data_IF_544545864961
#
_entry.id   IF_544545864961
#
_cell.length_a   1.000
_cell.length_b   1.000
_cell.length_c   1.000
_cell.angle_alpha   90.00
_cell.angle_beta   90.00
_cell.angle_gamma   90.00
#
_symmetry.space_group_name_H-M   'P 1'
#
loop_
_entity.id
_entity.type
_entity.pdbx_description
1 polymer ?
#
# COMPACT_ATOMS: atom_id res chain seq x y z
N UNK A 1 28.68 -58.75 22.84
CA UNK A 1 27.71 -58.57 23.52
C UNK A 1 26.86 -57.27 23.21
N UNK A 2 25.85 -57.05 22.35
CA UNK A 2 25.28 -55.22 22.70
C UNK A 2 24.87 -54.58 23.97
N UNK A 3 24.96 -53.67 24.45
CA UNK A 3 24.20 -53.11 25.64
C UNK A 3 22.88 -53.81 25.90
N UNK A 4 22.10 -54.06 24.70
CA UNK A 4 20.76 -54.65 24.82
C UNK A 4 20.93 -55.90 24.87
N UNK A 5 21.75 -56.63 24.66
CA UNK A 5 22.05 -58.44 24.42
C UNK A 5 21.67 -58.21 25.98
N UNK A 6 22.67 -57.76 26.67
CA UNK A 6 23.18 -57.84 28.17
C UNK A 6 22.07 -57.36 29.10
N UNK A 7 21.12 -56.01 28.36
CA UNK A 7 20.08 -55.72 29.15
C UNK A 7 18.81 -57.13 29.36
N UNK A 8 18.71 -57.53 27.84
CA UNK A 8 17.47 -58.61 27.94
C UNK A 8 18.01 -60.04 29.22
N UNK A 9 19.40 -60.43 28.97
CA UNK A 9 19.65 -61.32 29.27
C UNK A 9 20.03 -61.54 31.25
N UNK A 10 19.99 -60.25 31.14
CA UNK A 10 20.96 -60.02 32.67
C UNK A 10 19.89 -58.87 33.53
N UNK A 11 18.64 -57.89 32.93
CA UNK A 11 17.63 -57.50 32.90
C UNK A 11 16.50 -57.59 34.05
N UNK A 12 16.69 -57.23 35.31
CA UNK A 12 15.11 -57.94 35.88
C UNK A 12 13.85 -56.72 35.38
N UNK A 13 13.34 -56.81 34.09
CA UNK A 13 12.58 -55.36 33.29
C UNK A 13 11.09 -56.34 33.84
N UNK A 14 10.24 -55.77 34.19
CA UNK A 14 8.56 -55.33 34.93
C UNK A 14 7.83 -54.96 33.54
N UNK A 15 7.18 -55.88 32.48
CA UNK A 15 6.20 -55.03 31.65
C UNK A 15 4.81 -55.12 32.42
N UNK A 16 5.00 -53.39 32.32
CA UNK A 16 3.13 -52.92 32.82
C UNK A 16 2.38 -52.54 31.14
N UNK A 17 1.35 -52.75 31.50
CA UNK A 17 0.21 -52.25 30.84
C UNK A 17 0.06 -50.67 30.78
N UNK A 18 0.33 -49.78 29.46
CA UNK A 18 0.41 -48.60 29.62
C UNK A 18 -1.10 -48.21 29.48
N UNK A 19 -0.76 -47.32 30.65
CA UNK A 19 -2.36 -46.50 30.74
C UNK A 19 -2.80 -45.71 29.34
N UNK A 20 -3.59 -45.74 29.01
CA UNK A 20 -4.15 -44.97 27.78
C UNK A 20 -3.74 -43.54 28.16
N UNK A 21 -2.78 -43.05 27.87
CA UNK A 21 -2.58 -41.68 28.21
C UNK A 21 -3.50 -40.33 27.52
N UNK A 22 -4.69 -40.32 27.98
CA UNK A 22 -5.36 -39.06 27.55
C UNK A 22 -4.94 -37.83 28.08
N UNK A 23 -4.98 -36.73 27.00
CA UNK A 23 -4.45 -35.58 26.79
C UNK A 23 -4.93 -34.54 28.24
N UNK A 24 -4.04 -34.80 28.73
CA UNK A 24 -4.64 -33.72 30.20
C UNK A 24 -5.17 -32.42 29.59
N UNK A 25 -4.92 -32.03 28.13
CA UNK A 25 -5.10 -30.47 28.31
C UNK A 25 -6.80 -30.59 27.33
N UNK A 26 -6.92 -31.94 26.54
CA UNK A 26 -8.61 -32.27 26.77
C UNK A 26 -9.37 -32.35 27.49
N UNK A 27 -9.05 -33.36 28.51
CA UNK A 27 -10.11 -32.89 29.85
C UNK A 27 -9.87 -31.77 31.07
N UNK A 28 -8.65 -31.04 30.74
CA UNK A 28 -9.19 -30.00 31.29
C UNK A 28 -10.21 -28.55 30.57
N UNK A 29 -9.49 -28.53 29.16
CA UNK A 29 -10.76 -28.10 28.60
C UNK A 29 -11.87 -28.49 28.21
N UNK A 30 -12.64 -30.20 28.28
CA UNK A 30 -13.71 -30.20 28.94
C UNK A 30 -15.03 -29.59 30.18
N UNK A 31 -13.54 -30.20 31.31
CA UNK A 31 -14.23 -29.24 32.83
C UNK A 31 -14.22 -27.67 32.65
N UNK A 32 -13.67 -27.09 31.40
CA UNK A 32 -13.51 -25.89 31.69
C UNK A 32 -14.81 -25.34 31.01
N UNK A 33 -15.08 -26.19 29.71
CA UNK A 33 -16.52 -25.83 28.75
C UNK A 33 -17.90 -26.31 30.16
N UNK A 34 -17.73 -27.52 30.66
CA UNK A 34 -18.83 -27.51 31.26
C UNK A 34 -18.99 -26.57 32.75
N UNK A 35 -18.30 -25.98 33.16
CA UNK A 35 -18.10 -24.64 34.14
C UNK A 35 -18.26 -23.55 33.02
N UNK A 36 -18.07 -22.91 32.26
CA UNK A 36 -18.99 -21.60 31.45
C UNK A 36 -20.15 -21.72 30.95
N UNK A 37 -20.70 -23.47 30.99
CA UNK A 37 -22.22 -23.53 30.12
C UNK A 37 -23.16 -23.33 31.57
N UNK A 38 -22.71 -23.49 32.92
CA UNK A 38 -23.60 -22.70 34.06
C UNK A 38 -23.22 -21.23 34.52
N UNK A 39 -22.46 -20.32 33.36
CA UNK A 39 -22.78 -19.16 33.27
C UNK A 39 -23.48 -18.52 32.37
N UNK A 40 -25.02 -18.67 32.25
CA UNK A 40 -25.43 -18.34 31.33
C UNK A 40 -24.72 -16.60 31.03
N UNK A 41 -24.67 -16.83 29.68
CA UNK A 41 -24.21 -14.99 29.11
C UNK A 41 -25.29 -14.33 29.10
N UNK A 42 -25.07 -13.55 30.28
CA UNK A 42 -25.74 -12.21 30.11
C UNK A 42 -25.26 -11.55 29.50
N UNK A 43 -25.54 -11.23 28.08
CA UNK A 43 -25.66 -10.47 27.14
C UNK A 43 -26.08 -8.71 27.79
N UNK A 44 -24.92 -8.48 28.48
CA UNK A 44 -25.17 -6.47 29.05
C UNK A 44 -24.09 -5.84 27.55
N UNK A 45 -25.29 -5.61 27.46
CA UNK A 45 -24.84 -4.29 25.95
C UNK A 45 -24.21 -3.09 27.39
N UNK A 46 -22.95 -2.97 27.59
CA UNK A 46 -22.49 -2.03 28.23
C UNK A 46 -21.87 -0.70 27.24
N UNK A 47 -22.97 0.28 27.15
CA UNK A 47 -23.04 1.22 26.69
C UNK A 47 -21.14 2.33 26.50
N UNK A 48 -21.46 2.59 25.55
CA UNK A 48 -20.35 3.48 24.73
C UNK A 48 -20.04 4.70 25.56
N UNK A 49 -18.96 5.00 26.79
CA UNK A 49 -19.04 5.95 27.13
C UNK A 49 -17.39 6.51 26.05
N UNK A 50 -17.68 7.36 25.69
CA UNK A 50 -16.80 8.36 25.22
C UNK A 50 -15.19 8.38 25.88
N UNK A 51 -14.34 7.40 25.96
CA UNK A 51 -13.01 7.38 26.46
C UNK A 51 -11.84 8.15 24.96
N UNK A 52 -11.40 8.96 25.39
CA UNK A 52 -10.16 9.37 24.29
C UNK A 52 -9.94 8.42 23.50
N UNK A 53 -9.31 8.05 22.30
CA UNK A 53 -8.82 7.54 21.71
C UNK A 53 -7.42 7.75 21.45
N UNK A 54 -6.90 6.84 22.59
CA UNK A 54 -5.35 6.60 22.43
C UNK A 54 -5.52 5.47 21.88
N UNK A 55 -4.99 5.36 20.28
CA UNK A 55 -4.72 4.02 19.97
C UNK A 55 -4.31 2.78 20.95
N UNK A 56 -4.72 2.10 21.41
CA UNK A 56 -4.51 0.84 22.27
C UNK A 56 -3.93 0.06 21.33
N UNK A 57 -2.45 -0.43 21.33
CA UNK A 57 -1.62 -1.11 20.22
C UNK A 57 -2.53 -2.90 20.09
N UNK A 58 -3.36 -2.79 19.75
CA UNK A 58 -4.60 -3.84 19.22
C UNK A 58 -3.50 -4.71 18.56
N UNK A 59 -3.57 -6.16 18.80
CA UNK A 59 -1.79 -6.93 18.70
C UNK A 59 -2.52 -7.11 17.44
N UNK A 60 -0.81 -8.01 16.87
CA UNK A 60 -0.62 -8.44 15.62
C UNK A 60 -1.47 -8.91 14.46
N UNK A 61 -2.62 -9.58 14.97
CA UNK A 61 -3.72 -10.17 13.90
C UNK A 61 -4.36 -8.50 13.41
N UNK A 62 -4.58 -7.72 13.92
CA UNK A 62 -5.55 -6.46 13.40
C UNK A 62 -4.62 -5.98 12.10
N UNK A 63 -5.08 -5.70 10.78
CA UNK A 63 -4.69 -5.33 9.75
C UNK A 63 -4.71 -3.37 10.22
N UNK A 64 -3.44 -2.58 10.65
CA UNK A 64 -3.09 -1.30 10.50
C UNK A 64 -3.32 -0.83 8.91
N UNK A 65 -4.12 0.26 9.27
CA UNK A 65 -4.48 1.37 7.91
C UNK A 65 -3.05 1.52 7.87
N UNK A 66 -1.59 1.62 6.63
CA UNK A 66 -0.55 2.33 6.39
C UNK A 66 -1.57 3.68 6.43
N UNK A 67 -0.82 4.89 6.76
CA UNK A 67 -0.96 6.04 6.37
C UNK A 67 -0.80 6.44 4.99
N UNK A 68 -1.15 6.62 3.68
CA UNK A 68 -0.97 7.02 2.38
C UNK A 68 0.22 8.41 2.30
N UNK A 69 1.43 7.96 2.31
CA UNK A 69 2.28 9.02 1.95
C UNK A 69 2.30 9.35 0.06
N UNK A 70 1.66 10.51 0.74
CA UNK A 70 1.45 11.59 -0.63
C UNK A 70 2.79 12.54 -1.12
N UNK A 71 3.36 12.93 -2.08
CA UNK A 71 3.89 13.44 -2.26
C UNK A 71 3.93 14.94 -1.89
N UNK A 72 5.23 15.96 -1.03
CA UNK A 72 4.59 17.25 -0.62
C UNK A 72 4.63 17.99 -1.67
N UNK A 73 3.92 19.14 -1.80
CA UNK A 73 4.38 20.32 -2.42
C UNK A 73 5.71 20.76 -3.30
N UNK A 74 6.54 20.95 -2.30
CA UNK A 74 8.18 21.20 -2.37
C UNK A 74 8.57 19.68 -3.70
N UNK A 75 8.20 18.70 -3.09
CA UNK A 75 8.93 17.66 -4.43
C UNK A 75 8.41 17.52 -5.74
N UNK A 76 7.24 18.26 -5.26
CA UNK A 76 5.95 17.72 -6.72
C UNK A 76 6.74 18.90 -6.84
N UNK A 77 6.85 19.90 -7.20
CA UNK A 77 7.26 21.36 -7.64
C UNK A 77 9.04 21.12 -8.70
N UNK A 78 9.33 20.08 -7.52
CA UNK A 78 11.36 19.64 -8.06
C UNK A 78 11.12 19.16 -8.94
N UNK A 79 10.22 18.25 -8.92
CA UNK A 79 10.17 16.94 -10.00
C UNK A 79 9.60 17.29 -11.45
N UNK A 80 8.47 18.08 -10.81
CA UNK A 80 8.26 19.40 -12.22
C UNK A 80 9.23 20.17 -12.67
N UNK A 81 9.86 20.82 -12.06
CA UNK A 81 10.79 21.57 -12.37
C UNK A 81 11.89 20.32 -13.22
N UNK A 82 12.09 19.68 -12.69
CA UNK A 82 13.39 18.50 -13.37
C UNK A 82 12.61 18.07 -14.71
N UNK A 83 11.53 17.61 -14.82
CA UNK A 83 10.86 17.02 -16.10
C UNK A 83 10.62 18.01 -17.20
N UNK A 84 10.75 19.43 -16.71
CA UNK A 84 10.06 20.49 -17.89
C UNK A 84 11.85 20.82 -18.43
N UNK A 85 13.02 20.95 -17.75
CA UNK A 85 14.31 20.81 -18.35
C UNK A 85 14.20 19.54 -19.47
N UNK A 86 14.16 18.59 -19.09
CA UNK A 86 13.63 17.41 -19.92
C UNK A 86 12.71 17.73 -21.57
N UNK A 87 11.98 18.56 -21.05
CA UNK A 87 10.95 19.00 -22.42
C UNK A 87 11.66 19.80 -23.15
N UNK A 88 12.08 21.00 -23.04
CA UNK A 88 12.98 22.23 -23.40
C UNK A 88 14.18 21.70 -23.76
N UNK A 89 15.53 20.72 -23.49
CA UNK A 89 16.37 20.48 -23.84
C UNK A 89 16.14 19.12 -24.99
N UNK A 90 14.85 18.58 -24.84
CA UNK A 90 14.92 17.30 -25.31
C UNK A 90 15.24 16.00 -24.83
N UNK A 91 16.30 16.30 -23.63
CA UNK A 91 16.87 14.95 -23.42
C UNK A 91 16.09 15.04 -21.99
N UNK A 92 15.69 13.71 -21.87
CA UNK A 92 14.84 13.50 -20.56
C UNK A 92 15.72 13.06 -18.77
N UNK A 93 15.55 13.64 -18.42
CA UNK A 93 16.68 13.42 -17.30
C UNK A 93 16.14 12.08 -16.53
N UNK A 94 17.47 11.73 -16.16
CA UNK A 94 17.56 9.94 -15.91
C UNK A 94 16.90 10.25 -14.38
N UNK A 95 15.88 9.47 -13.59
CA UNK A 95 15.14 9.31 -12.66
C UNK A 95 16.18 9.23 -11.25
N UNK A 96 17.42 8.15 -11.41
CA UNK A 96 18.67 8.09 -10.91
C UNK A 96 19.27 9.40 -10.37
N UNK A 97 19.75 9.91 -11.49
CA UNK A 97 20.28 11.08 -10.66
C UNK A 97 19.70 12.13 -10.21
N UNK A 98 18.33 12.10 -10.75
CA UNK A 98 17.33 13.31 -9.98
C UNK A 98 17.17 12.98 -8.58
N UNK A 99 17.06 11.33 -8.71
CA UNK A 99 17.35 10.84 -6.54
C UNK A 99 18.26 11.20 -6.23
N UNK A 100 19.60 11.07 -7.04
CA UNK A 100 20.79 11.21 -6.00
C UNK A 100 21.19 12.77 -5.87
N UNK A 101 20.72 13.70 -6.47
CA UNK A 101 20.76 14.89 -6.53
C UNK A 101 20.33 16.14 -6.06
N UNK A 102 18.91 15.08 -5.13
CA UNK A 102 17.65 15.70 -4.27
C UNK A 102 18.65 15.96 -3.17
N UNK A 103 19.40 15.30 -2.49
CA UNK A 103 19.97 15.57 -0.83
C UNK A 103 20.77 16.88 -1.08
N UNK A 104 21.40 17.09 -2.03
CA UNK A 104 22.19 18.79 -2.44
C UNK A 104 21.55 19.70 -2.71
N UNK A 105 20.37 19.50 -3.02
CA UNK A 105 19.57 20.92 -3.37
C UNK A 105 19.23 21.91 -2.37
N UNK A 106 19.47 23.11 -2.80
CA UNK A 106 19.60 24.21 -2.22
C UNK A 106 18.56 25.13 -2.65
N UNK A 107 17.82 26.05 -1.59
CA UNK A 107 16.39 26.78 -1.90
C UNK A 107 17.20 27.79 -1.20
N UNK A 108 16.45 29.23 -1.62
CA UNK A 108 17.34 30.74 -0.72
C UNK A 108 18.29 30.02 0.09
N UNK A 109 19.28 29.32 -0.05
CA UNK A 109 20.73 28.98 0.20
C UNK A 109 20.90 28.06 1.30
N UNK A 110 19.43 27.37 1.37
CA UNK A 110 18.88 26.41 2.71
C UNK A 110 18.65 24.88 1.73
N UNK A 111 19.10 23.87 2.87
CA UNK A 111 18.87 22.70 2.40
C UNK A 111 17.41 22.49 1.71
N UNK A 112 16.66 22.60 0.35
CA UNK A 112 15.41 22.67 0.17
C UNK A 112 14.47 21.09 0.72
N UNK A 113 15.06 19.98 0.91
CA UNK A 113 14.65 18.72 1.75
C UNK A 113 15.25 17.93 2.85
N UNK A 114 14.96 17.82 3.64
CA UNK A 114 14.67 16.63 4.63
C UNK A 114 15.23 15.47 4.56
N UNK A 115 15.91 14.14 5.11
CA UNK A 115 16.26 13.65 4.40
C UNK A 115 15.17 12.56 4.73
N UNK A 116 13.92 12.85 5.46
CA UNK A 116 12.42 12.21 5.51
C UNK A 116 12.10 11.91 3.90
N UNK A 117 11.66 13.44 3.10
CA UNK A 117 11.54 13.57 2.17
C UNK A 117 12.52 13.14 0.45
N UNK A 118 13.37 12.62 0.92
CA UNK A 118 14.13 12.25 -0.21
C UNK A 118 13.44 11.28 -1.04
N UNK A 119 13.43 11.12 -2.47
CA UNK A 119 12.91 10.22 -3.16
C UNK A 119 13.30 9.15 -3.77
N UNK A 120 12.94 7.89 -3.63
CA UNK A 120 13.71 6.81 -4.46
C UNK A 120 13.65 6.83 -5.68
N UNK A 121 14.71 6.39 -6.59
CA UNK A 121 14.91 5.92 -8.19
C UNK A 121 12.91 5.73 -8.49
N UNK A 122 12.84 4.86 -8.26
CA UNK A 122 11.31 4.53 -8.70
C UNK A 122 10.30 5.25 -7.80
N UNK A 123 10.54 6.10 -7.33
CA UNK A 123 9.17 7.10 -6.99
C UNK A 123 9.30 8.20 -7.76
N UNK A 124 10.43 8.75 -8.03
CA UNK A 124 10.81 9.44 -9.29
C UNK A 124 9.93 9.13 -10.59
N UNK A 125 10.86 7.75 -11.17
CA UNK A 125 10.22 7.39 -12.58
C UNK A 125 8.88 6.98 -12.40
N UNK A 126 8.47 6.35 -11.57
CA UNK A 126 6.94 6.43 -11.45
C UNK A 126 5.98 7.95 -11.36
N UNK A 127 6.74 9.08 -11.14
CA UNK A 127 5.69 10.14 -11.11
C UNK A 127 6.26 10.87 -12.80
N UNK A 128 7.26 10.62 -13.15
CA UNK A 128 7.62 11.47 -14.30
C UNK A 128 6.67 10.44 -15.60
N UNK A 129 6.94 9.37 -15.37
CA UNK A 129 5.53 8.31 -16.16
C UNK A 129 4.27 8.60 -16.12
N UNK A 130 3.76 9.10 -14.57
CA UNK A 130 2.61 9.88 -14.92
C UNK A 130 2.47 11.20 -15.23
N UNK A 131 3.28 12.00 -15.14
CA UNK A 131 3.82 13.25 -16.04
C UNK A 131 3.69 13.08 -17.60
N UNK A 132 3.91 11.94 -17.95
CA UNK A 132 4.45 12.20 -19.48
C UNK A 132 3.25 11.80 -20.35
N UNK A 133 1.98 10.65 -19.46
CA UNK A 133 1.09 10.19 -19.45
C UNK A 133 -0.21 11.23 -19.41
N UNK A 134 -0.15 11.89 -18.82
CA UNK A 134 -0.80 13.63 -18.50
C UNK A 134 -0.83 14.53 -19.30
N UNK A 135 0.56 14.76 -20.19
CA UNK A 135 0.72 15.48 -21.17
C UNK A 135 0.09 14.95 -22.70
N UNK A 136 0.21 13.54 -22.93
CA UNK A 136 -0.14 12.75 -24.09
C UNK A 136 -1.80 12.66 -24.12
N UNK A 137 -2.09 13.05 -22.59
CA UNK A 137 -4.05 13.14 -22.52
C UNK A 137 -4.34 14.18 -23.16
N UNK A 138 -3.71 15.75 -22.12
CA UNK A 138 -3.91 16.57 -22.91
C UNK A 138 -3.40 16.83 -24.20
N UNK A 139 -2.64 16.39 -24.75
CA UNK A 139 -2.48 17.05 -26.05
C UNK A 139 -3.41 15.69 -27.20
N UNK A 140 -4.43 15.00 -26.89
CA UNK A 140 -5.18 14.12 -27.72
C UNK A 140 -6.20 14.77 -27.51
N UNK A 141 -6.72 15.44 -26.26
CA UNK A 141 -7.51 16.23 -25.68
C UNK A 141 -7.88 17.83 -26.44
N UNK A 142 -7.01 18.37 -26.74
CA UNK A 142 -6.53 19.19 -27.76
C UNK A 142 -6.93 18.99 -29.08
N UNK A 143 -6.42 17.74 -29.57
CA UNK A 143 -6.41 17.50 -31.38
C UNK A 143 -8.11 17.06 -31.30
N UNK A 144 -8.61 16.31 -30.07
CA UNK A 144 -9.87 15.88 -30.30
C UNK A 144 -10.86 17.59 -30.43
N UNK A 145 -10.29 18.33 -29.73
CA UNK A 145 -11.46 19.77 -30.24
C UNK A 145 -11.42 20.64 -30.93
N UNK A 146 -10.24 20.24 -31.65
CA UNK A 146 -9.59 20.77 -32.93
C UNK A 146 -10.75 20.05 -34.04
N UNK A 147 -10.77 18.95 -33.74
CA UNK A 147 -11.47 18.51 -35.05
C UNK A 147 -13.12 18.52 -35.03
N UNK A 148 -13.20 18.32 -33.60
CA UNK A 148 -14.23 18.85 -33.76
C UNK A 148 -14.89 20.60 -33.31
N UNK A 149 -14.16 21.28 -33.52
CA UNK A 149 -14.64 22.81 -34.52
C UNK A 149 -14.32 23.24 -35.35
N UNK A 150 -13.48 21.89 -36.20
CA UNK A 150 -13.39 21.95 -37.37
C UNK A 150 -15.25 21.02 -38.44
N UNK A 151 -15.16 20.36 -37.46
CA UNK A 151 -16.41 19.00 -38.03
C UNK A 151 -17.84 20.62 -37.88
N UNK A 152 -17.93 20.86 -36.60
CA UNK A 152 -18.78 21.93 -36.31
C UNK A 152 -18.67 23.50 -37.81
N UNK A 153 -17.76 23.87 -37.88
CA UNK A 153 -17.40 24.70 -39.26
C UNK A 153 -18.14 24.14 -40.82
N UNK A 154 -17.26 22.90 -40.70
CA UNK A 154 -18.06 22.18 -42.03
C UNK A 154 -19.80 22.12 -42.09
N UNK A 155 -20.49 21.88 -41.26
CA UNK A 155 -21.60 21.37 -41.00
C UNK A 155 -22.22 23.38 -41.29
N UNK A 156 -21.94 24.35 -40.44
CA UNK A 156 -22.61 25.06 -40.59
C UNK A 156 -22.17 25.62 -41.97
N UNK A 157 -21.20 25.39 -42.69
CA UNK A 157 -21.15 25.48 -44.12
C UNK A 157 -22.11 24.88 -44.78
N UNK A 158 -22.30 23.62 -44.71
CA UNK A 158 -23.38 23.18 -45.38
C UNK A 158 -25.18 23.79 -44.78
N UNK A 159 -25.30 23.78 -43.61
CA UNK A 159 -26.84 24.46 -43.39
C UNK A 159 -26.64 26.08 -44.14
N UNK A 160 -25.64 27.04 -44.52
CA UNK A 160 -26.04 28.15 -45.14
C UNK A 160 -26.57 27.77 -46.71
N UNK A 161 -25.50 26.76 -47.25
CA UNK A 161 -26.03 26.13 -48.37
C UNK A 161 -26.74 25.28 -48.83
N UNK A 162 -27.49 24.67 -47.43
CA UNK A 162 -28.99 24.15 -47.74
C UNK A 162 -29.92 25.21 -47.49
N UNK A 163 -29.90 26.43 -46.63
CA UNK A 163 -30.47 27.52 -46.59
C UNK A 163 -30.57 28.26 -47.42
N UNK A 164 -29.87 28.26 -48.35
CA UNK A 164 -29.73 29.72 -50.12
C UNK A 164 -31.24 28.70 -51.02
N UNK A 165 -31.04 27.47 -50.97
CA UNK A 165 -32.28 27.13 -51.97
C UNK A 165 -33.18 27.20 -51.71
N UNK A 166 -33.54 27.37 -50.73
CA UNK A 166 -35.34 27.17 -49.45
C UNK A 166 -35.71 29.06 -50.13
#
# INVERSE_FOLDING_TARGET
MTSLDNHLLLGKCNVHVEKKVVDRCKVMYNNKLQTINAITIQSDDLEKENTTDVPEERGWALKVKKPKVLFTEAQKQYLSEKFNIGKVTGNKEDPAKVSRDMPYILKDGQKRFTREHFLTTSQVASYFSRLALKDRRNDIQDQNDFTAASADKKLFGLKKKVLSHV
#
